data_IF_461079942758
#
_entry.id   IF_461079942758
#
_cell.length_a   1.000
_cell.length_b   1.000
_cell.length_c   1.000
_cell.angle_alpha   90.00
_cell.angle_beta   90.00
_cell.angle_gamma   90.00
#
_symmetry.space_group_name_H-M   'P 1'
#
loop_
_entity.id
_entity.type
_entity.pdbx_description
1 polymer ?
#
# COMPACT_ATOMS: atom_id res chain seq x y z
N UNK A 1 -0.10 24.09 2.58
CA UNK A 1 0.32 23.05 3.39
C UNK A 1 -0.09 22.04 2.83
N UNK A 2 0.84 20.46 2.11
CA UNK A 2 0.28 19.71 1.57
C UNK A 2 -0.29 18.67 2.98
N UNK A 3 -1.40 18.13 3.00
CA UNK A 3 -2.03 17.36 3.77
C UNK A 3 -2.17 15.96 3.45
N UNK A 4 -2.34 14.78 4.01
CA UNK A 4 -2.18 13.21 3.83
C UNK A 4 -3.54 12.76 4.82
N UNK A 5 -4.36 11.83 4.23
CA UNK A 5 -5.06 11.09 5.24
C UNK A 5 -4.85 10.58 6.52
N UNK A 6 -5.58 10.57 7.78
CA UNK A 6 -5.73 9.99 8.82
C UNK A 6 -4.97 8.15 8.53
N UNK A 7 -5.60 7.75 7.65
CA UNK A 7 -5.72 6.22 7.34
C UNK A 7 -3.88 6.31 6.64
N UNK A 8 -3.75 7.02 5.13
CA UNK A 8 -2.73 6.55 4.53
C UNK A 8 -1.83 7.15 5.57
N UNK A 9 -1.78 7.94 6.58
CA UNK A 9 -0.42 8.34 7.46
C UNK A 9 -0.49 7.32 8.42
N UNK A 10 -1.44 6.58 8.83
CA UNK A 10 -1.54 5.13 9.85
C UNK A 10 -0.56 3.93 9.33
N UNK A 11 -0.57 4.04 7.45
CA UNK A 11 0.25 3.11 6.86
C UNK A 11 1.17 3.54 6.72
N UNK A 12 1.65 4.40 6.16
CA UNK A 12 3.31 4.90 5.49
C UNK A 12 3.88 5.04 7.34
N UNK A 13 3.25 5.00 8.64
CA UNK A 13 4.41 5.67 9.59
C UNK A 13 4.22 3.99 10.57
N UNK A 14 3.22 3.46 9.90
CA UNK A 14 3.11 1.95 11.11
C UNK A 14 2.02 2.31 12.40
N UNK A 15 2.41 3.70 13.00
CA UNK A 15 1.90 4.35 14.03
C UNK A 15 0.27 3.77 13.78
N UNK A 16 -0.03 3.51 15.17
CA UNK A 16 -1.67 3.69 15.23
C UNK A 16 -1.95 4.60 15.67
N UNK A 17 -3.32 4.51 14.82
CA UNK A 17 -4.42 5.86 14.61
C UNK A 17 -4.70 6.65 16.25
N UNK A 18 -5.29 5.77 17.55
CA UNK A 18 -5.29 6.81 18.14
C UNK A 18 -3.94 7.44 18.70
N UNK A 19 -2.71 7.01 18.80
CA UNK A 19 -1.27 7.12 18.88
C UNK A 19 -0.96 8.37 17.75
N UNK A 20 -1.41 8.23 16.37
CA UNK A 20 -1.50 10.11 15.82
C UNK A 20 -2.64 10.91 16.63
N UNK A 21 -3.30 10.64 16.79
CA UNK A 21 -4.82 11.79 17.01
C UNK A 21 -3.78 12.02 18.62
N UNK A 22 -3.27 11.31 19.46
CA UNK A 22 -2.60 11.94 20.48
C UNK A 22 -1.60 13.42 20.38
N UNK A 23 -0.84 12.82 19.27
CA UNK A 23 0.42 13.87 18.56
C UNK A 23 -0.18 14.82 17.38
N UNK A 24 -1.55 14.87 17.24
CA UNK A 24 -2.65 15.69 17.05
C UNK A 24 -3.04 17.01 18.15
N UNK A 25 -3.22 16.21 19.43
CA UNK A 25 -3.74 16.98 20.45
C UNK A 25 -2.82 17.54 21.35
N UNK A 26 -1.86 16.86 21.33
CA UNK A 26 -0.85 17.50 21.98
C UNK A 26 0.00 18.66 21.00
N UNK A 27 -0.26 18.85 19.62
CA UNK A 27 0.47 19.34 18.45
C UNK A 27 1.79 18.95 17.57
N UNK A 28 2.10 17.93 18.02
CA UNK A 28 2.99 17.92 17.43
C UNK A 28 2.64 17.46 16.19
N UNK A 29 1.63 16.93 15.76
CA UNK A 29 1.52 17.24 14.31
C UNK A 29 -0.04 17.73 13.80
N UNK A 30 0.84 18.57 12.92
CA UNK A 30 -0.77 19.58 12.40
C UNK A 30 -1.76 18.69 11.88
N UNK A 31 -2.94 19.16 12.85
CA UNK A 31 -4.27 19.27 11.83
C UNK A 31 -4.67 19.92 10.47
N UNK A 32 -4.73 19.15 9.36
CA UNK A 32 -4.90 19.97 8.06
C UNK A 32 -6.78 19.73 7.88
N UNK A 33 -7.58 19.57 8.64
CA UNK A 33 -9.02 19.58 8.40
C UNK A 33 -9.53 18.54 7.85
N UNK A 34 -10.64 18.26 6.80
CA UNK A 34 -11.57 17.51 6.42
C UNK A 34 -10.86 17.24 4.96
N UNK A 35 -11.02 16.36 3.84
CA UNK A 35 -10.90 16.36 2.55
C UNK A 35 -12.43 16.22 1.94
N UNK A 36 -12.67 16.06 0.66
CA UNK A 36 -13.71 15.70 0.21
C UNK A 36 -14.65 14.57 0.11
N UNK A 37 -13.71 13.34 0.91
CA UNK A 37 -14.52 12.42 1.66
C UNK A 37 -14.69 12.29 2.89
N UNK A 38 -14.48 13.37 3.83
CA UNK A 38 -14.65 14.19 5.37
C UNK A 38 -13.37 13.28 5.75
N UNK A 39 -12.64 12.73 5.05
CA UNK A 39 -11.57 12.42 5.86
C UNK A 39 -11.12 13.24 6.69
N UNK A 40 -10.20 12.45 8.31
CA UNK A 40 -9.12 13.76 8.49
C UNK A 40 -8.08 13.91 8.20
N UNK A 41 -7.55 15.16 7.80
CA UNK A 41 -6.05 15.05 7.09
C UNK A 41 -5.17 15.68 8.17
N UNK A 42 -4.03 15.30 7.84
CA UNK A 42 -3.01 15.87 9.16
C UNK A 42 -1.69 16.25 7.72
N UNK A 43 -1.25 17.30 8.63
CA UNK A 43 0.30 17.80 7.92
C UNK A 43 0.95 16.85 7.17
N UNK A 44 1.49 17.20 6.24
CA UNK A 44 1.91 15.85 5.74
C UNK A 44 3.83 15.82 6.10
N UNK A 45 4.18 17.54 6.02
CA UNK A 45 5.62 17.32 6.53
C UNK A 45 5.84 16.86 7.95
N UNK A 46 4.79 16.91 8.87
CA UNK A 46 4.90 16.40 9.81
C UNK A 46 4.90 14.92 9.91
N UNK A 47 4.16 13.97 9.24
CA UNK A 47 3.45 12.76 9.35
C UNK A 47 5.36 12.02 8.44
N UNK A 48 5.83 12.63 7.88
CA UNK A 48 6.67 12.43 6.72
C UNK A 48 8.50 12.04 8.03
N UNK A 49 7.90 13.29 8.86
CA UNK A 49 8.87 13.12 10.17
C UNK A 49 9.26 11.89 10.33
N UNK A 50 8.12 10.91 10.39
CA UNK A 50 7.73 9.99 11.47
C UNK A 50 7.73 8.48 10.69
N UNK A 51 8.25 8.56 9.37
CA UNK A 51 8.28 7.48 8.24
C UNK A 51 9.70 7.40 8.07
N UNK A 52 9.23 5.34 8.27
CA UNK A 52 10.92 4.90 8.87
C UNK A 52 11.18 4.40 6.85
N UNK A 53 10.83 4.38 6.17
CA UNK A 53 10.73 4.65 4.64
C UNK A 53 11.17 5.93 3.98
N UNK A 54 12.63 6.02 3.69
CA UNK A 54 13.11 7.39 2.90
C UNK A 54 12.20 7.39 1.46
N UNK A 55 11.27 8.55 1.49
CA UNK A 55 10.65 9.09 0.45
C UNK A 55 11.43 10.30 -0.24
N UNK A 56 11.53 10.16 -1.42
CA UNK A 56 12.12 11.26 -2.08
C UNK A 56 10.93 12.16 -2.41
N UNK A 57 11.46 13.56 -3.10
CA UNK A 57 9.98 14.34 -3.47
C UNK A 57 8.95 13.78 -4.54
N UNK A 58 9.56 12.77 -5.73
CA UNK A 58 8.73 12.26 -6.57
C UNK A 58 7.44 11.22 -5.77
N UNK A 59 8.22 10.40 -4.84
CA UNK A 59 7.56 9.68 -4.36
C UNK A 59 6.27 10.18 -3.06
N UNK A 60 6.73 11.88 -2.87
CA UNK A 60 5.50 12.26 -1.92
C UNK A 60 4.46 12.73 -3.47
N UNK A 61 4.83 12.77 -4.11
CA UNK A 61 3.80 13.57 -5.06
C UNK A 61 2.82 12.41 -5.47
N UNK A 62 3.41 10.89 -5.58
CA UNK A 62 2.60 9.48 -6.42
C UNK A 62 2.03 9.49 -4.71
N UNK A 63 2.69 9.48 -3.63
CA UNK A 63 1.49 9.65 -2.49
C UNK A 63 0.48 10.21 -2.37
N UNK A 64 0.47 11.29 -2.67
CA UNK A 64 -0.78 11.91 -2.62
C UNK A 64 -1.36 11.88 -3.63
N UNK A 65 -0.97 11.34 -4.51
CA UNK A 65 -2.08 10.75 -5.64
C UNK A 65 -3.13 9.42 -5.48
N UNK A 66 -2.11 8.40 -4.64
CA UNK A 66 -2.36 7.57 -3.87
C UNK A 66 -3.80 7.86 -2.66
N UNK A 67 -3.39 8.73 -2.02
CA UNK A 67 -4.39 9.22 -0.79
C UNK A 67 -5.38 9.43 -1.81
N UNK A 68 -5.11 10.62 -2.95
CA UNK A 68 -6.11 10.85 -3.50
C UNK A 68 -7.22 9.59 -4.37
N UNK A 69 -6.95 8.71 -4.17
CA UNK A 69 -7.51 7.33 -4.53
C UNK A 69 -7.25 7.24 -6.13
N UNK A 70 -6.31 7.43 -6.69
CA UNK A 70 -5.84 6.59 -7.78
C UNK A 70 -5.25 5.51 -7.88
N UNK A 71 -5.68 4.47 -8.66
CA UNK A 71 -5.11 3.26 -8.45
C UNK A 71 -3.52 2.80 -8.58
N UNK A 72 -2.99 3.80 -9.74
CA UNK A 72 -1.77 3.20 -10.07
C UNK A 72 -1.28 4.22 -9.32
N UNK A 73 -0.95 5.21 -8.67
CA UNK A 73 0.14 5.78 -7.86
C UNK A 73 -0.17 4.48 -6.46
N UNK A 74 -1.91 3.80 -6.36
CA UNK A 74 -1.44 2.87 -4.94
C UNK A 74 -0.88 1.84 -5.25
N UNK A 75 -0.91 1.38 -6.66
CA UNK A 75 -0.41 0.41 -6.54
C UNK A 75 1.46 0.49 -6.77
N UNK A 76 1.77 1.78 -7.22
CA UNK A 76 3.02 2.67 -6.94
C UNK A 76 3.72 1.85 -6.03
N UNK A 77 3.11 2.93 -4.67
CA UNK A 77 3.25 2.92 -3.23
C UNK A 77 3.27 1.52 -3.18
N UNK A 78 2.55 0.92 -3.35
CA UNK A 78 2.31 -0.44 -2.72
C UNK A 78 3.59 -1.35 -3.05
N UNK A 79 3.96 -0.89 -4.06
CA UNK A 79 5.36 -2.00 -5.05
C UNK A 79 6.39 -1.34 -4.12
N UNK A 80 6.78 -0.01 -3.89
CA UNK A 80 7.89 0.89 -3.43
C UNK A 80 7.71 0.31 -1.77
N UNK A 81 6.81 0.31 -1.47
CA UNK A 81 6.74 0.14 0.63
C UNK A 81 6.97 -2.02 0.65
N UNK A 82 7.21 -2.79 -0.95
CA UNK A 82 7.10 -3.49 -0.45
C UNK A 82 8.38 -4.35 -0.69
N UNK A 83 9.33 -3.07 -1.63
CA UNK A 83 10.82 -3.09 -1.69
C UNK A 83 11.59 -2.49 -0.82
N UNK A 84 11.10 -2.17 -0.07
CA UNK A 84 11.32 -1.54 1.00
C UNK A 84 11.48 -1.97 2.39
N UNK A 85 10.88 -3.25 2.33
CA UNK A 85 10.31 -4.42 3.53
C UNK A 85 9.41 -3.66 4.24
N UNK A 86 8.48 -2.63 4.08
CA UNK A 86 7.37 -1.97 4.74
C UNK A 86 6.36 -2.78 4.45
N UNK A 87 5.76 -4.04 4.83
CA UNK A 87 5.28 -4.46 4.35
C UNK A 87 3.48 -4.46 4.40
N UNK A 88 3.60 -3.84 5.51
CA UNK A 88 2.30 -3.35 6.13
C UNK A 88 1.53 -2.41 5.53
N UNK A 89 2.77 -1.60 5.47
CA UNK A 89 2.16 -0.47 4.13
C UNK A 89 1.89 -0.68 2.97
N UNK A 90 2.50 -1.45 2.11
CA UNK A 90 2.63 -2.15 1.16
C UNK A 90 0.94 -3.16 0.81
N UNK A 91 0.76 -3.71 2.19
CA UNK A 91 -0.45 -4.56 1.99
C UNK A 91 -1.38 -3.45 1.46
N UNK A 92 -1.22 -2.41 2.45
CA UNK A 92 -2.63 -1.58 2.19
C UNK A 92 -2.84 -0.67 1.13
N UNK A 93 -1.76 -0.06 0.78
CA UNK A 93 -1.50 0.35 -0.89
C UNK A 93 -2.15 -0.56 -1.93
N UNK A 94 -1.69 -1.73 -1.89
CA UNK A 94 -1.49 -2.65 -3.33
C UNK A 94 -3.10 -3.47 -3.07
N UNK A 95 -3.96 -3.04 -1.51
CA UNK A 95 -5.36 -3.77 -1.45
C UNK A 95 -5.67 -2.65 -1.52
N UNK A 96 -6.30 -1.19 -1.51
CA UNK A 96 -6.67 -0.14 -2.07
C UNK A 96 -7.10 -0.03 -3.61
N UNK A 97 -5.24 -0.45 -4.19
CA UNK A 97 -5.46 -0.68 -5.67
C UNK A 97 -6.27 -1.54 -6.15
N UNK A 98 -5.82 -2.55 -5.92
CA UNK A 98 -6.68 -4.28 -6.31
C UNK A 98 -7.95 -3.98 -6.08
N UNK A 99 -9.24 -3.20 -5.15
CA UNK A 99 -9.98 -3.20 -4.67
C UNK A 99 -10.53 -2.55 -5.88
N UNK A 100 -9.62 -1.44 -6.73
CA UNK A 100 -10.42 -0.63 -7.63
C UNK A 100 -9.80 -1.42 -9.75
N UNK A 101 -9.59 -2.34 -8.88
CA UNK A 101 -9.56 -3.69 -10.32
C UNK A 101 -8.19 -3.76 -10.98
N UNK A 102 -6.96 -2.60 -10.21
CA UNK A 102 -5.70 -2.65 -11.18
C UNK A 102 -5.03 -4.13 -10.80
N UNK A 103 -4.56 -4.55 -12.07
CA UNK A 103 -3.62 -5.65 -12.08
C UNK A 103 -2.45 -6.04 -11.51
N UNK A 104 -1.78 -4.56 -11.45
CA UNK A 104 -0.35 -5.10 -10.96
C UNK A 104 -0.18 -5.19 -9.73
N UNK A 105 -1.17 -4.15 -9.02
CA UNK A 105 -1.49 -4.46 -7.58
C UNK A 105 -2.18 -5.89 -7.13
N UNK A 106 -2.59 -6.55 -7.83
CA UNK A 106 -3.25 -8.00 -7.66
C UNK A 106 -2.06 -8.67 -7.69
N UNK A 107 -0.95 -8.54 -8.72
CA UNK A 107 0.55 -9.32 -8.81
C UNK A 107 1.33 -9.33 -7.92
N UNK A 108 1.23 -7.84 -7.05
CA UNK A 108 2.22 -7.80 -6.28
C UNK A 108 1.80 -8.63 -5.15
N UNK A 109 0.15 -8.49 -4.85
CA UNK A 109 -0.60 -8.63 -3.51
C UNK A 109 -0.16 -10.74 -3.56
N UNK A 110 -0.31 -10.96 -4.44
CA UNK A 110 -0.09 -12.67 -5.33
C UNK A 110 1.18 -12.83 -5.06
N UNK A 111 2.36 -12.17 -4.88
CA UNK A 111 3.98 -11.96 -4.91
C UNK A 111 4.29 -11.77 -3.26
N UNK A 112 3.42 -10.79 -2.59
CA UNK A 112 3.32 -10.75 -1.52
C UNK A 112 2.92 -12.02 -0.66
N UNK A 113 1.84 -12.81 -0.83
CA UNK A 113 1.26 -13.69 0.06
C UNK A 113 2.22 -14.87 -0.35
N UNK A 114 2.84 -15.18 -1.35
CA UNK A 114 3.73 -16.48 -1.87
C UNK A 114 4.72 -16.49 -1.24
N UNK A 115 5.69 -15.00 -0.76
CA UNK A 115 6.64 -14.89 -0.30
C UNK A 115 6.88 -15.71 0.85
N UNK A 116 7.94 -16.18 1.08
CA UNK A 116 8.76 -17.47 2.11
C UNK A 116 9.68 -15.99 3.03
N UNK A 117 9.63 -15.75 3.82
CA UNK A 117 10.11 -15.17 4.59
C UNK A 117 9.97 -13.89 5.35
N UNK A 118 9.16 -14.34 6.91
CA UNK A 118 10.54 -13.58 7.85
C UNK A 118 10.04 -12.27 8.47
N UNK A 119 8.69 -11.84 8.09
CA UNK A 119 8.12 -10.90 9.03
C UNK A 119 6.64 -10.40 8.61
N UNK A 120 5.77 -11.30 9.42
CA UNK A 120 3.82 -10.87 9.13
C UNK A 120 3.94 -11.06 7.41
N UNK A 121 4.05 -11.88 6.40
CA UNK A 121 3.19 -12.06 5.14
C UNK A 121 2.23 -13.61 5.96
N UNK A 122 1.84 -13.62 5.90
CA UNK A 122 1.21 -14.93 6.00
C UNK A 122 1.29 -16.15 4.85
N UNK A 123 1.93 -17.16 4.81
CA UNK A 123 2.05 -18.15 3.52
C UNK A 123 0.38 -18.72 3.84
N UNK A 124 0.12 -18.02 2.85
CA UNK A 124 -1.16 -17.95 2.09
C UNK A 124 -1.46 -18.53 0.67
N UNK A 125 -0.98 -19.83 0.82
CA UNK A 125 -1.09 -20.36 -1.27
C UNK A 125 -2.29 -19.98 -1.74
N UNK A 126 -3.03 -19.91 -1.13
CA UNK A 126 -4.73 -19.79 -2.06
C UNK A 126 -4.80 -18.54 -2.03
N UNK A 127 -4.95 -17.54 -1.16
CA UNK A 127 -4.89 -16.43 -1.16
C UNK A 127 -3.50 -15.68 -2.25
N UNK A 128 -2.43 -16.47 -2.63
CA UNK A 128 -1.39 -15.60 -3.29
C UNK A 128 -1.59 -15.99 -5.07
N UNK A 129 -2.64 -17.05 -4.89
CA UNK A 129 -3.49 -18.26 -6.12
C UNK A 129 -4.38 -17.24 -6.70
N UNK A 130 -5.24 -17.15 -5.83
CA UNK A 130 -6.65 -15.95 -5.98
C UNK A 130 -5.76 -14.61 -6.68
N UNK A 131 -4.94 -13.64 -6.11
CA UNK A 131 -4.77 -12.54 -6.74
C UNK A 131 -4.28 -12.71 -7.81
N UNK A 132 -3.01 -13.49 -8.44
CA UNK A 132 -2.40 -13.99 -9.15
C UNK A 132 -3.05 -14.76 -10.65
N UNK A 133 -4.59 -15.40 -9.79
CA UNK A 133 -5.70 -15.71 -10.97
C UNK A 133 -6.40 -14.68 -11.51
N UNK A 134 -6.39 -13.44 -11.01
CA UNK A 134 -7.19 -12.27 -10.61
C UNK A 134 -6.27 -11.30 -11.41
N UNK A 135 -5.18 -11.28 -11.55
CA UNK A 135 -4.24 -10.48 -12.44
C UNK A 135 -4.13 -10.95 -13.95
N UNK A 136 -3.87 -12.19 -13.80
CA UNK A 136 -3.31 -12.69 -14.90
C UNK A 136 -5.35 -12.92 -15.83
N UNK A 137 -6.47 -12.73 -15.29
CA UNK A 137 -7.74 -12.78 -15.97
C UNK A 137 -7.57 -11.31 -16.67
N UNK A 138 -7.02 -10.09 -16.03
CA UNK A 138 -7.26 -9.16 -16.63
C UNK A 138 -6.04 -8.78 -17.82
N UNK A 139 -5.29 -9.77 -18.13
CA UNK A 139 -3.74 -9.80 -18.76
C UNK A 139 -2.74 -9.29 -18.54
N UNK A 140 -2.30 -9.37 -17.15
CA UNK A 140 -1.48 -9.29 -16.34
C UNK A 140 -0.24 -9.98 -16.87
N UNK A 141 0.62 -9.65 -17.88
CA UNK A 141 2.09 -10.95 -18.02
C UNK A 141 2.76 -11.69 -17.07
N UNK A 142 3.28 -10.85 -16.35
CA UNK A 142 3.96 -11.47 -14.78
C UNK A 142 3.01 -12.59 -14.06
N UNK A 143 1.43 -12.14 -14.34
CA UNK A 143 0.95 -13.16 -13.09
C UNK A 143 0.75 -14.34 -13.89
N UNK A 144 -0.10 -13.97 -15.39
CA UNK A 144 -0.18 -15.18 -16.65
C UNK A 144 1.22 -16.18 -16.58
N UNK A 145 2.38 -15.63 -16.97
CA UNK A 145 3.31 -16.82 -16.75
C UNK A 145 3.45 -17.16 -15.10
N UNK A 146 3.43 -16.75 -14.21
CA UNK A 146 3.02 -17.34 -13.04
C UNK A 146 1.88 -18.47 -12.59
N UNK A 147 1.52 -18.06 -13.27
CA UNK A 147 -0.35 -18.81 -12.72
C UNK A 147 0.45 -20.31 -14.33
N UNK A 148 1.04 -19.86 -14.91
CA UNK A 148 1.44 -20.93 -16.22
C UNK A 148 1.74 -22.02 -15.45
N UNK A 149 3.11 -21.21 -14.53
CA UNK A 149 4.48 -22.29 -14.25
C UNK A 149 3.68 -23.03 -12.81
N UNK A 150 2.71 -22.01 -12.54
CA UNK A 150 2.42 -23.09 -11.08
C UNK A 150 1.44 -24.21 -11.32
N UNK A 151 0.92 -24.20 -12.90
CA UNK A 151 -0.18 -25.52 -13.14
C UNK A 151 0.70 -26.52 -13.86
N UNK A 152 2.56 -26.19 -15.06
CA UNK A 152 2.92 -27.05 -15.35
C UNK A 152 3.81 -27.96 -13.89
N UNK A 153 4.16 -27.25 -12.97
CA UNK A 153 5.14 -27.80 -12.16
C UNK A 153 3.97 -28.88 -10.89
N UNK A 154 3.11 -28.97 -11.63
CA UNK A 154 1.57 -29.91 -10.48
C UNK A 154 1.99 -31.51 -11.45
N UNK A 155 2.56 -31.40 -12.67
CA UNK A 155 2.41 -32.62 -13.52
C UNK A 155 3.66 -33.69 -13.22
#
# INVERSE_FOLDING_TARGET
MDTISLDASVAITGISRSTLWRRVTDGTIGRGGKDGRSRAMLALGDVLGLVSVPLGADDIAVLLRADAGDADAQADMGALFYVAGAHKAALYWLGEAAAQGNAEAMQWLGTAYAARGGNIIHKDANLAIMWLAKAAALGHPIAQYQMERLRDGRE
#
